data_IF_165743725350
#
_entry.id   IF_165743725350
#
_cell.length_a   1.000
_cell.length_b   1.000
_cell.length_c   1.000
_cell.angle_alpha   90.00
_cell.angle_beta   90.00
_cell.angle_gamma   90.00
#
_symmetry.space_group_name_H-M   'P 1'
#
loop_
_entity.id
_entity.type
_entity.pdbx_description
1 polymer ?
#
# COMPACT_ATOMS: atom_id res chain seq x y z
N UNK A 1 -5.74 -15.40 16.34
CA UNK A 1 -4.67 -15.39 15.07
C UNK A 1 -5.36 -14.40 14.10
N UNK A 2 -4.38 -13.15 13.36
CA UNK A 2 -4.17 -11.99 12.66
C UNK A 2 -5.87 -12.57 11.53
N UNK A 3 -6.23 -14.12 11.28
CA UNK A 3 -7.88 -13.96 10.85
C UNK A 3 -8.82 -13.14 11.11
N UNK A 4 -8.95 -12.47 12.44
CA UNK A 4 -9.92 -11.83 12.72
C UNK A 4 -9.43 -9.97 12.48
N UNK A 5 -9.03 -9.83 11.33
CA UNK A 5 -8.82 -8.67 10.46
C UNK A 5 -10.10 -8.76 9.64
N UNK A 6 -11.56 -8.22 10.71
CA UNK A 6 -12.24 -7.39 10.12
C UNK A 6 -12.08 -7.71 8.57
N UNK A 7 -12.93 -8.74 7.96
CA UNK A 7 -13.85 -8.68 6.89
C UNK A 7 -15.23 -8.49 6.92
N UNK A 8 -15.49 -7.80 8.81
CA UNK A 8 -16.32 -7.17 8.51
C UNK A 8 -16.31 -5.61 9.07
N UNK A 9 -15.32 -4.88 9.07
CA UNK A 9 -15.47 -4.21 10.12
C UNK A 9 -14.16 -3.13 9.18
N UNK A 10 -14.30 -2.14 8.43
CA UNK A 10 -14.63 -0.75 7.94
C UNK A 10 -15.27 0.10 9.12
N UNK A 11 -15.39 -0.48 10.23
CA UNK A 11 -15.77 0.55 11.22
C UNK A 11 -15.15 1.50 11.37
N UNK A 12 -16.12 2.75 11.50
CA UNK A 12 -15.83 4.11 11.28
C UNK A 12 -15.21 5.04 10.46
N UNK A 13 -15.33 4.12 8.86
CA UNK A 13 -14.42 4.22 7.86
C UNK A 13 -12.59 4.41 7.90
N UNK A 14 -12.07 4.46 8.87
CA UNK A 14 -10.80 4.20 8.59
C UNK A 14 -9.93 3.11 7.64
N UNK A 15 -10.85 2.71 7.39
CA UNK A 15 -10.09 1.19 6.44
C UNK A 15 -10.05 1.51 4.90
N UNK A 16 -9.13 1.25 4.14
CA UNK A 16 -8.97 1.72 3.05
C UNK A 16 -9.02 0.81 2.14
N UNK A 17 -9.23 0.05 0.90
CA UNK A 17 -8.74 -0.76 0.18
C UNK A 17 -8.05 -0.89 -1.23
N UNK A 18 -7.56 -1.15 -1.76
CA UNK A 18 -6.94 -1.38 -3.21
C UNK A 18 -4.93 -0.33 -2.94
N UNK A 19 -4.27 -1.05 -3.69
CA UNK A 19 -2.78 -0.55 -4.02
C UNK A 19 -2.73 0.81 -3.56
N UNK A 20 -3.63 1.81 -4.71
CA UNK A 20 -2.98 2.87 -4.90
C UNK A 20 -4.05 4.33 -3.79
N UNK A 21 -4.79 3.62 -2.91
CA UNK A 21 -5.28 3.83 -1.94
C UNK A 21 -4.53 3.82 -0.74
N UNK A 22 -3.87 2.64 -0.61
CA UNK A 22 -2.84 1.94 0.44
C UNK A 22 -1.66 3.01 0.16
N UNK A 23 -1.15 2.71 -0.93
CA UNK A 23 0.31 3.58 -1.27
C UNK A 23 0.43 5.32 -0.65
N UNK A 24 -0.74 6.12 -0.84
CA UNK A 24 -1.31 7.35 -1.08
C UNK A 24 -1.02 7.85 0.80
N UNK A 25 -2.11 6.91 1.64
CA UNK A 25 -2.13 6.48 3.00
C UNK A 25 -0.34 6.69 3.69
N UNK A 26 0.16 5.21 2.79
CA UNK A 26 1.34 5.14 3.72
C UNK A 26 2.39 6.50 3.33
N UNK A 27 2.32 6.70 2.16
CA UNK A 27 3.35 8.23 1.74
C UNK A 27 2.95 9.50 2.73
N UNK A 28 1.57 9.41 3.21
CA UNK A 28 1.09 10.67 4.30
C UNK A 28 1.20 9.92 5.68
N UNK A 29 1.94 8.85 6.16
CA UNK A 29 2.53 8.07 7.17
C UNK A 29 0.93 8.26 8.19
N UNK A 30 -0.16 8.07 7.59
CA UNK A 30 -1.38 7.76 8.25
C UNK A 30 -1.42 6.40 8.74
N UNK A 31 -1.06 5.41 7.96
CA UNK A 31 -1.28 4.34 8.66
C UNK A 31 -0.82 3.40 9.36
N UNK A 32 -1.72 2.34 10.21
CA UNK A 32 -1.80 1.55 11.36
C UNK A 32 -1.38 0.70 11.17
N UNK A 33 -1.94 -0.43 10.55
CA UNK A 33 -2.11 -1.83 9.77
C UNK A 33 -2.09 -1.57 8.45
N UNK A 34 -1.37 -2.61 7.82
CA UNK A 34 -1.70 -3.43 6.41
C UNK A 34 -1.92 -4.80 6.52
N UNK A 35 -3.37 -5.26 5.95
CA UNK A 35 -2.81 -6.92 5.57
C UNK A 35 -3.04 -6.83 3.61
N UNK A 36 -2.09 -7.95 3.41
CA UNK A 36 -1.66 -8.27 2.17
C UNK A 36 -1.61 -9.73 1.81
N UNK A 37 -2.47 -9.99 0.59
CA UNK A 37 -2.26 -11.61 0.27
C UNK A 37 -1.17 -11.83 -0.22
N UNK A 38 -0.57 -13.20 0.55
CA UNK A 38 0.86 -13.71 0.45
C UNK A 38 1.15 -13.07 -0.68
N UNK A 39 0.36 -14.05 -1.84
CA UNK A 39 1.09 -14.01 -3.17
C UNK A 39 1.00 -12.78 -4.25
N UNK A 40 -0.04 -11.61 -3.69
CA UNK A 40 -0.22 -10.36 -4.29
C UNK A 40 1.16 -10.00 -4.83
N UNK A 41 0.85 -9.66 -6.16
CA UNK A 41 2.28 -8.78 -6.86
C UNK A 41 2.09 -7.34 -7.21
N UNK A 42 2.56 -6.40 -7.19
CA UNK A 42 2.23 -5.01 -8.38
C UNK A 42 3.65 -4.67 -8.21
N UNK A 43 3.78 -4.36 -9.10
CA UNK A 43 4.68 -3.31 -10.08
C UNK A 43 4.19 -1.52 -9.66
N UNK A 44 5.67 -1.09 -9.72
CA UNK A 44 5.66 0.56 -9.61
C UNK A 44 7.09 0.72 -9.84
N UNK A 45 7.20 2.26 -10.02
CA UNK A 45 8.15 3.11 -10.31
C UNK A 45 8.28 3.90 -9.06
N UNK A 46 10.13 4.06 -8.99
CA UNK A 46 10.43 4.93 -8.09
C UNK A 46 11.66 5.75 -8.64
N UNK A 47 10.94 7.21 -8.79
CA UNK A 47 12.21 8.63 -8.68
C UNK A 47 13.58 8.48 -8.38
N UNK A 48 14.62 8.75 -9.54
CA UNK A 48 15.92 8.48 -8.95
C UNK A 48 16.46 9.60 -8.23
N UNK A 49 15.44 10.99 -8.48
CA UNK A 49 15.90 12.15 -8.86
C UNK A 49 15.01 13.14 -7.54
N UNK A 50 13.48 12.23 -7.10
CA UNK A 50 12.83 12.65 -6.14
C UNK A 50 12.67 11.90 -5.04
N UNK A 51 12.30 10.48 -5.40
CA UNK A 51 12.41 9.07 -4.75
C UNK A 51 10.97 8.86 -5.10
N UNK A 52 10.32 9.69 -5.61
CA UNK A 52 9.03 9.54 -5.34
C UNK A 52 8.42 8.16 -6.02
N UNK A 53 7.40 7.19 -5.23
CA UNK A 53 6.83 6.18 -5.62
C UNK A 53 5.99 5.97 -6.23
N UNK A 54 5.57 5.24 -6.76
CA UNK A 54 4.39 5.53 -8.10
C UNK A 54 3.93 4.26 -8.36
N UNK A 55 2.45 3.70 -8.49
CA UNK A 55 1.97 2.80 -9.03
C UNK A 55 1.81 2.84 -11.27
N UNK A 56 2.22 1.77 -10.64
CA UNK A 56 1.97 0.98 -12.12
C UNK A 56 3.67 1.40 -13.24
N UNK A 57 3.78 1.62 -14.48
CA UNK A 57 4.55 1.36 -15.71
C UNK A 57 4.57 3.56 -15.74
N UNK A 58 5.73 4.21 -15.65
CA UNK A 58 5.18 5.41 -15.99
C UNK A 58 6.89 5.80 -16.47
N UNK A 59 6.56 6.96 -17.97
CA UNK A 59 7.61 7.30 -18.84
C UNK A 59 8.23 8.23 -18.01
N UNK A 60 7.52 9.16 -17.20
CA UNK A 60 7.80 10.43 -16.23
C UNK A 60 7.47 10.42 -14.83
N UNK A 61 8.14 11.01 -14.00
CA UNK A 61 7.82 11.28 -12.90
C UNK A 61 6.80 12.28 -12.55
N UNK A 62 5.69 11.89 -12.35
CA UNK A 62 4.45 12.29 -11.61
C UNK A 62 4.73 14.02 -10.89
N UNK A 63 5.63 13.96 -10.06
CA UNK A 63 6.14 14.81 -8.77
C UNK A 63 6.93 15.79 -9.52
N UNK A 64 7.96 15.52 -10.15
CA UNK A 64 9.17 16.06 -10.78
C UNK A 64 9.48 16.62 -11.78
N UNK A 65 8.67 15.53 -12.63
CA UNK A 65 9.11 15.75 -14.74
C UNK A 65 10.26 14.86 -14.71
N UNK A 66 11.08 14.05 -13.90
CA UNK A 66 11.93 13.84 -14.60
C UNK A 66 12.02 12.16 -14.93
N UNK A 67 12.42 11.68 -16.22
CA UNK A 67 12.56 10.55 -16.45
C UNK A 67 13.44 9.59 -16.10
N UNK A 68 14.23 10.11 -15.18
CA UNK A 68 14.45 8.84 -14.07
C UNK A 68 14.14 8.05 -12.92
N UNK A 69 13.29 7.03 -14.03
CA UNK A 69 12.60 6.34 -13.10
C UNK A 69 13.58 4.50 -13.02
N UNK A 70 12.98 3.94 -12.05
CA UNK A 70 13.24 2.17 -12.38
C UNK A 70 12.60 1.55 -11.72
N UNK A 71 11.57 0.55 -12.16
CA UNK A 71 10.86 -0.62 -11.80
C UNK A 71 10.97 -1.16 -9.95
N UNK A 72 10.55 -1.38 -9.35
CA UNK A 72 10.31 -1.82 -7.93
C UNK A 72 9.80 -2.40 -8.19
N UNK A 73 9.30 -3.32 -6.73
CA UNK A 73 8.41 -4.07 -6.56
C UNK A 73 7.51 -2.98 -5.28
N UNK A 74 6.41 -2.76 -5.94
CA UNK A 74 5.45 -2.08 -4.67
C UNK A 74 5.22 -2.12 -3.52
N UNK A 75 4.86 -3.88 -4.22
CA UNK A 75 4.24 -4.18 -2.43
C UNK A 75 5.64 -4.26 -1.47
N UNK A 76 7.03 -4.38 -1.72
CA UNK A 76 7.76 -4.31 -0.67
C UNK A 76 8.27 -2.88 -0.35
N UNK A 77 7.71 -2.07 -1.55
CA UNK A 77 8.49 -0.43 -1.01
C UNK A 77 6.97 0.29 0.12
N UNK A 78 6.17 -0.40 -0.09
CA UNK A 78 4.84 0.12 0.86
C UNK A 78 5.11 -0.51 1.90
N UNK A 79 5.33 -1.71 1.92
CA UNK A 79 5.85 -2.60 2.98
C UNK A 79 6.84 -1.89 4.05
N UNK A 80 8.22 -1.15 3.25
CA UNK A 80 9.05 -0.96 4.04
C UNK A 80 8.79 0.89 4.53
N UNK A 81 8.18 1.63 3.47
CA UNK A 81 7.34 2.87 4.08
C UNK A 81 6.55 2.48 5.20
N UNK A 82 5.66 1.76 5.39
CA UNK A 82 4.67 1.56 6.53
C UNK A 82 5.58 1.04 7.87
N UNK A 83 6.40 0.49 7.64
CA UNK A 83 7.57 -0.12 8.65
C UNK A 83 7.93 1.39 9.35
N UNK A 84 8.73 2.20 8.46
CA UNK A 84 9.08 3.50 8.99
C UNK A 84 8.22 4.52 9.71
N UNK A 85 6.82 4.55 9.38
CA UNK A 85 6.09 5.14 10.00
C UNK A 85 5.31 4.78 11.38
N UNK A 86 6.20 3.11 11.60
CA UNK A 86 5.72 1.89 12.95
C UNK A 86 4.35 1.40 12.56
N UNK A 87 3.78 1.31 11.60
CA UNK A 87 2.93 0.41 10.76
C UNK A 87 2.99 -0.98 11.13
N UNK A 88 2.15 -1.58 11.49
CA UNK A 88 2.48 -3.07 11.44
C UNK A 88 1.65 -3.59 9.58
N UNK A 89 2.42 -4.91 9.49
CA UNK A 89 2.07 -5.45 8.46
C UNK A 89 1.68 -6.81 8.47
N UNK A 90 0.51 -7.28 7.97
CA UNK A 90 0.59 -9.14 7.94
C UNK A 90 -0.14 -9.06 6.13
N UNK A 91 0.74 -10.71 6.40
CA UNK A 91 0.30 -11.35 5.34
C UNK A 91 -0.40 -12.22 5.07
N UNK A 92 -1.40 -12.35 4.82
CA UNK A 92 -2.71 -13.44 4.65
C UNK A 92 -2.03 -14.26 3.76
N UNK A 93 -2.94 -16.01 4.03
CA UNK A 93 -3.38 -16.56 2.92
C UNK A 93 -4.63 -16.36 2.11
N UNK A 94 -4.26 -16.02 1.11
CA UNK A 94 -5.27 -15.88 -0.29
C UNK A 94 -6.75 -15.84 0.88
N UNK A 95 -7.27 -14.33 0.97
CA UNK A 95 -8.49 -14.47 1.08
C UNK A 95 -9.53 -13.86 0.39
N UNK A 96 -10.45 -14.43 -0.57
CA UNK A 96 -11.23 -14.00 -1.69
C UNK A 96 -11.77 -13.08 -1.72
N UNK A 97 -12.46 -12.84 -0.28
CA UNK A 97 -13.14 -11.27 -0.35
C UNK A 97 -11.90 -9.94 -0.25
N UNK A 98 -10.77 -10.31 0.52
CA UNK A 98 -9.61 -9.50 -0.17
C UNK A 98 -9.42 -8.87 -1.61
N UNK A 99 -9.09 -10.54 -2.33
CA UNK A 99 -8.64 -10.12 -3.42
C UNK A 99 -9.78 -9.74 -4.69
N UNK A 100 -10.99 -9.78 -4.39
CA UNK A 100 -12.79 -9.11 -5.01
C UNK A 100 -12.31 -7.66 -4.58
N UNK A 101 -11.66 -6.95 -2.94
CA UNK A 101 -11.38 -5.99 -2.68
C UNK A 101 -10.26 -4.83 -2.95
N UNK A 102 -9.10 -6.16 -3.55
CA UNK A 102 -8.20 -5.03 -4.55
C UNK A 102 -6.51 -5.41 -3.86
N UNK A 103 -6.46 -6.69 -3.22
CA UNK A 103 -5.52 -7.49 -2.17
C UNK A 103 -5.10 -7.46 -1.73
N UNK A 104 -4.92 -5.50 -1.10
CA UNK A 104 -4.49 -5.07 -0.50
C UNK A 104 -5.31 -4.24 0.79
N UNK A 105 -5.90 -4.13 1.56
CA UNK A 105 -5.97 -2.95 2.74
C UNK A 105 -5.35 -2.91 3.61
N UNK A 106 -5.81 -1.25 4.19
CA UNK A 106 -4.87 -0.76 5.62
C UNK A 106 -5.57 -0.03 6.30
N UNK A 107 -5.86 -0.03 7.44
CA UNK A 107 -6.32 0.63 8.39
C UNK A 107 -5.89 1.99 9.26
N UNK A 108 -6.17 3.25 8.84
CA UNK A 108 -5.55 3.93 8.98
C UNK A 108 -6.17 4.66 10.69
N UNK A 109 -4.58 5.28 11.36
CA UNK A 109 -5.05 6.05 12.59
C UNK A 109 -5.93 6.95 12.71
N UNK A 110 -5.82 7.67 11.74
CA UNK A 110 -7.02 8.92 11.53
C UNK A 110 -7.14 9.30 10.34
N UNK A 111 -8.33 10.04 9.85
CA UNK A 111 -8.82 10.81 8.86
C UNK A 111 -8.05 12.04 8.63
N UNK A 112 -8.22 12.76 7.75
CA UNK A 112 -7.76 13.87 7.32
C UNK A 112 -9.00 14.43 7.08
#
# INVERSE_FOLDING_TARGET
SLGKIRTEYLRDGLGIIGIESVLYAVKSGQVEEIIVNRDYQATGNRCRVCENLQLGNMEVCSKCGSESLFTVDLVNEIVELAKQSGASVDFCDTIKTLEEAGEIAAFLRYKN
#
